data_IF_997826684054
#
_entry.id   IF_997826684054
#
_cell.length_a   1.000
_cell.length_b   1.000
_cell.length_c   1.000
_cell.angle_alpha   90.00
_cell.angle_beta   90.00
_cell.angle_gamma   90.00
#
_symmetry.space_group_name_H-M   'P 1'
#
loop_
_entity.id
_entity.type
_entity.pdbx_description
1 polymer ?
#
# COMPACT_ATOMS: atom_id res chain seq x y z
N UNK A 1 -17.15 62.45 30.65
CA UNK A 1 -15.31 62.45 30.62
C UNK A 1 -15.47 60.70 30.64
N UNK A 2 -16.24 60.31 31.68
CA UNK A 2 -16.04 59.01 32.25
C UNK A 2 -16.93 57.51 30.91
N UNK A 3 -17.82 58.15 30.53
CA UNK A 3 -18.21 57.17 29.22
C UNK A 3 -17.65 57.39 28.24
N UNK A 4 -16.42 57.84 27.39
CA UNK A 4 -16.07 57.58 26.64
C UNK A 4 -14.78 56.82 26.61
N UNK A 5 -14.49 56.58 27.97
CA UNK A 5 -13.22 55.56 28.22
C UNK A 5 -14.05 54.14 27.69
N UNK A 6 -15.18 53.96 28.79
CA UNK A 6 -16.09 52.37 28.50
C UNK A 6 -15.89 52.40 27.20
N UNK A 7 -16.93 52.96 26.25
CA UNK A 7 -17.13 53.06 24.74
C UNK A 7 -15.64 52.79 24.29
N UNK A 8 -14.45 52.98 24.39
CA UNK A 8 -13.22 52.90 23.73
C UNK A 8 -12.77 51.27 24.10
N UNK A 9 -12.95 51.04 25.75
CA UNK A 9 -12.61 49.63 26.03
C UNK A 9 -13.45 48.71 25.45
N UNK A 10 -14.83 49.09 24.97
CA UNK A 10 -15.27 47.62 24.82
C UNK A 10 -15.56 47.89 23.39
N UNK A 11 -14.81 48.68 22.33
CA UNK A 11 -14.56 48.87 20.74
C UNK A 11 -12.92 47.28 20.68
N UNK A 12 -12.06 47.86 21.93
CA UNK A 12 -11.19 47.32 21.64
C UNK A 12 -11.27 45.83 21.91
N UNK A 13 -12.18 45.69 23.02
CA UNK A 13 -12.82 44.08 23.52
C UNK A 13 -13.60 43.76 22.42
N UNK A 14 -14.22 44.01 21.42
CA UNK A 14 -14.81 43.54 20.71
C UNK A 14 -13.97 43.35 18.93
N UNK A 15 -12.90 44.64 19.43
CA UNK A 15 -12.24 44.11 17.78
C UNK A 15 -11.09 43.09 17.88
N UNK A 16 -11.11 42.64 18.90
CA UNK A 16 -9.94 41.78 19.94
C UNK A 16 -10.30 40.54 19.71
N UNK A 17 -11.56 40.25 19.97
CA UNK A 17 -12.45 39.06 19.96
C UNK A 17 -13.14 38.46 18.35
N UNK A 18 -13.11 39.31 17.61
CA UNK A 18 -12.98 39.15 16.18
C UNK A 18 -11.93 38.92 15.48
N UNK A 19 -11.16 39.58 15.78
CA UNK A 19 -9.24 39.04 15.69
C UNK A 19 -8.96 37.39 15.73
N UNK A 20 -9.35 37.05 17.03
CA UNK A 20 -9.23 35.68 17.68
C UNK A 20 -10.15 34.90 16.60
N UNK A 21 -11.56 34.97 16.74
CA UNK A 21 -12.21 34.52 15.95
C UNK A 21 -11.77 34.13 14.14
N UNK A 22 -11.09 34.69 13.53
CA UNK A 22 -11.00 34.90 12.61
C UNK A 22 -9.77 33.97 11.76
N UNK A 23 -8.70 34.22 13.27
CA UNK A 23 -7.66 33.32 13.21
C UNK A 23 -7.79 31.70 13.33
N UNK A 24 -8.73 31.07 13.23
CA UNK A 24 -9.08 29.73 13.93
C UNK A 24 -9.79 29.36 12.94
N UNK A 25 -9.94 29.69 11.67
CA UNK A 25 -10.19 28.92 10.45
C UNK A 25 -8.40 28.20 10.01
N UNK A 26 -8.44 27.23 10.78
CA UNK A 26 -7.27 26.46 10.66
C UNK A 26 -8.22 26.01 9.44
N UNK A 27 -7.81 26.00 8.19
CA UNK A 27 -7.52 25.60 6.56
C UNK A 27 -7.45 23.87 6.90
N UNK A 28 -8.44 23.22 6.98
CA UNK A 28 -8.40 21.66 7.34
C UNK A 28 -7.70 21.44 5.68
N UNK A 29 -6.28 21.00 5.24
CA UNK A 29 -5.65 21.31 4.18
C UNK A 29 -6.45 20.03 3.83
N UNK A 30 -7.02 19.65 2.65
CA UNK A 30 -7.72 19.05 1.79
C UNK A 30 -6.90 17.85 1.68
N UNK A 31 -7.18 16.57 2.21
CA UNK A 31 -6.15 15.13 1.98
C UNK A 31 -6.55 14.86 0.47
N UNK A 32 -5.59 14.69 -0.32
CA UNK A 32 -3.81 14.71 0.27
C UNK A 32 -3.30 16.41 -0.27
N UNK A 33 -2.76 16.95 0.64
CA UNK A 33 -2.23 18.04 0.75
C UNK A 33 -0.95 17.75 0.40
N UNK A 34 -0.17 16.73 -0.17
CA UNK A 34 1.33 16.58 -0.40
C UNK A 34 1.34 15.15 -0.96
N UNK A 35 2.35 14.34 -1.91
CA UNK A 35 2.67 13.68 -2.51
C UNK A 35 2.40 12.01 -1.81
N UNK A 36 1.75 10.88 -1.85
CA UNK A 36 1.58 9.78 -1.20
C UNK A 36 2.67 9.19 -1.88
N UNK A 37 3.18 8.40 -1.15
CA UNK A 37 4.01 6.90 -1.33
C UNK A 37 3.57 5.66 -1.17
N UNK A 38 3.96 5.41 -2.47
CA UNK A 38 2.69 4.07 -3.03
C UNK A 38 4.50 2.76 -2.76
N UNK A 39 4.09 1.65 -1.73
CA UNK A 39 5.31 0.66 -1.38
C UNK A 39 5.24 -0.82 -2.06
N UNK A 40 5.63 -1.27 -2.79
CA UNK A 40 5.95 -2.20 -3.26
C UNK A 40 6.62 -3.41 -3.41
N UNK A 41 5.95 -4.56 -2.76
CA UNK A 41 7.20 -5.62 -1.91
C UNK A 41 7.53 -6.39 -3.24
N UNK A 42 7.84 -5.70 -4.49
CA UNK A 42 8.19 -6.68 -5.73
C UNK A 42 9.59 -5.85 -6.34
N UNK A 43 10.34 -6.47 -7.11
CA UNK A 43 11.27 -5.69 -7.82
C UNK A 43 10.20 -4.66 -9.50
N UNK A 44 10.95 -3.81 -9.75
CA UNK A 44 10.47 -2.88 -10.59
C UNK A 44 10.11 -3.82 -12.12
N UNK A 45 9.44 -3.61 -12.83
CA UNK A 45 9.21 -4.04 -14.05
C UNK A 45 8.37 -5.66 -13.76
N UNK A 46 8.06 -5.95 -13.07
CA UNK A 46 6.96 -6.90 -12.64
C UNK A 46 5.54 -6.61 -12.25
N UNK A 47 4.50 -8.19 -12.92
CA UNK A 47 3.31 -7.78 -12.97
C UNK A 47 2.91 -6.92 -11.75
N UNK A 48 3.13 -6.83 -10.51
CA UNK A 48 2.63 -6.21 -9.45
C UNK A 48 3.02 -4.46 -9.47
N UNK A 49 4.28 -4.07 -10.38
CA UNK A 49 5.15 -3.22 -10.18
C UNK A 49 3.79 -2.01 -11.17
N UNK A 50 3.68 -3.03 -12.46
CA UNK A 50 3.25 -2.29 -13.59
C UNK A 50 1.83 -2.02 -13.22
N UNK A 51 0.95 -2.94 -12.40
CA UNK A 51 -0.41 -2.61 -11.91
C UNK A 51 -0.11 -1.45 -10.79
N UNK A 52 0.59 -1.44 -10.11
CA UNK A 52 1.15 -0.45 -9.15
C UNK A 52 1.23 1.13 -9.70
N UNK A 53 2.21 1.26 -11.35
CA UNK A 53 2.64 2.32 -11.64
C UNK A 53 0.58 2.67 -12.34
N UNK A 54 0.19 2.18 -13.22
CA UNK A 54 -0.80 2.32 -13.97
C UNK A 54 -1.88 3.20 -12.69
N UNK A 55 -2.13 2.51 -11.39
CA UNK A 55 -3.32 2.68 -10.43
C UNK A 55 -2.17 4.32 -9.74
N UNK A 56 -1.30 4.35 -9.75
CA UNK A 56 -0.79 5.89 -9.25
C UNK A 56 -0.68 6.46 -9.81
N UNK A 57 -0.62 6.49 -11.15
CA UNK A 57 -0.60 7.48 -12.13
C UNK A 57 -2.91 8.04 -12.25
N UNK A 58 -3.53 6.87 -12.14
CA UNK A 58 -4.79 6.84 -12.10
C UNK A 58 -5.32 8.00 -10.81
N UNK A 59 -4.89 7.15 -9.44
CA UNK A 59 -4.97 8.20 -8.44
C UNK A 59 -4.64 10.04 -8.01
N UNK A 60 -3.03 9.82 -8.87
CA UNK A 60 -2.65 11.01 -8.97
C UNK A 60 -3.57 12.10 -9.88
N UNK A 61 -3.78 11.63 -11.31
CA UNK A 61 -5.12 12.25 -12.05
C UNK A 61 -6.02 12.50 -11.22
N UNK A 62 -6.82 12.08 -10.25
CA UNK A 62 -7.89 12.04 -9.00
C UNK A 62 -7.98 12.54 -7.83
N UNK A 63 -6.64 12.89 -7.64
CA UNK A 63 -6.47 13.19 -6.50
C UNK A 63 -5.79 14.32 -6.12
N UNK A 64 -5.35 14.73 -7.26
CA UNK A 64 -4.52 16.35 -7.71
C UNK A 64 -3.18 16.65 -6.84
N UNK A 65 -2.52 15.30 -6.35
CA UNK A 65 -1.49 14.83 -6.25
C UNK A 65 -0.67 13.56 -6.33
N UNK A 66 0.69 13.88 -6.69
CA UNK A 66 1.64 12.76 -6.67
C UNK A 66 1.29 11.52 -6.28
N UNK A 67 1.67 10.15 -6.51
CA UNK A 67 1.65 9.10 -5.99
C UNK A 67 3.00 8.24 -6.24
N UNK A 68 3.96 8.35 -5.79
CA UNK A 68 5.19 8.13 -6.05
C UNK A 68 5.31 6.34 -5.61
N UNK A 69 5.89 5.38 -6.36
CA UNK A 69 5.65 4.23 -6.49
C UNK A 69 7.32 3.94 -5.86
N UNK A 70 7.50 3.33 -4.98
CA UNK A 70 8.76 2.57 -4.65
C UNK A 70 8.71 1.59 -4.24
N UNK A 71 9.79 0.97 -4.60
CA UNK A 71 9.64 -0.82 -4.89
C UNK A 71 10.45 -1.39 -3.51
N UNK A 72 10.00 -2.16 -2.73
CA UNK A 72 10.94 -2.31 -1.41
C UNK A 72 10.66 -4.32 -1.26
N UNK A 73 11.59 -4.49 -2.48
CA UNK A 73 11.51 -6.40 -2.40
C UNK A 73 11.98 -6.96 -1.24
N UNK A 74 11.75 -7.93 -0.45
CA UNK A 74 12.25 -8.70 0.04
C UNK A 74 11.33 -9.68 0.98
N UNK A 75 11.61 -10.65 1.38
CA UNK A 75 11.13 -11.98 2.29
C UNK A 75 9.22 -11.99 1.87
N UNK A 76 9.22 -12.31 0.39
CA UNK A 76 8.18 -12.35 -0.20
C UNK A 76 7.25 -11.13 -0.06
N UNK A 77 7.51 -9.96 -0.21
CA UNK A 77 6.66 -8.57 -0.22
C UNK A 77 6.54 -8.13 1.30
N UNK A 78 6.95 -9.05 2.33
CA UNK A 78 7.17 -8.99 3.77
C UNK A 78 7.60 -7.59 4.36
N UNK A 79 9.44 -7.40 3.43
CA UNK A 79 10.07 -5.94 4.20
C UNK A 79 8.66 -4.66 3.55
N UNK A 80 8.12 -4.42 2.46
CA UNK A 80 7.39 -3.29 2.47
C UNK A 80 6.16 -3.34 3.38
N UNK A 81 5.62 -4.75 4.21
CA UNK A 81 4.39 -4.65 4.62
C UNK A 81 5.10 -4.10 5.86
N UNK A 82 5.99 -4.54 6.41
CA UNK A 82 6.23 -4.13 7.67
C UNK A 82 6.93 -2.31 8.02
N UNK A 83 7.48 -1.68 6.74
CA UNK A 83 7.79 -0.44 6.44
C UNK A 83 6.42 0.03 6.35
N UNK A 84 5.27 -0.61 6.28
CA UNK A 84 3.74 0.56 5.87
C UNK A 84 3.31 0.34 7.16
N UNK A 85 3.56 -0.86 7.83
CA UNK A 85 2.78 -0.75 9.25
C UNK A 85 3.26 -0.16 10.31
N UNK A 86 4.17 0.62 10.25
CA UNK A 86 5.12 1.32 11.10
C UNK A 86 5.58 2.81 10.64
N UNK A 87 4.90 2.96 9.50
CA UNK A 87 4.70 4.36 8.78
C UNK A 87 3.43 4.96 9.59
N UNK A 88 3.19 5.94 9.98
CA UNK A 88 2.23 6.79 10.01
C UNK A 88 1.01 6.98 9.85
N UNK A 89 -0.22 6.43 10.12
CA UNK A 89 -1.61 6.53 9.61
C UNK A 89 -2.15 7.55 9.59
N UNK A 90 -1.53 7.89 8.42
CA UNK A 90 -2.21 9.55 7.94
C UNK A 90 -2.30 9.32 6.25
N UNK A 91 -2.45 8.28 5.90
CA UNK A 91 -2.66 8.13 4.33
C UNK A 91 -1.71 8.36 3.26
N UNK A 92 -0.63 8.81 4.02
CA UNK A 92 0.23 9.21 3.14
C UNK A 92 1.18 7.66 2.75
N UNK A 93 1.14 6.93 3.21
CA UNK A 93 1.99 5.89 2.73
C UNK A 93 1.44 4.45 3.02
N UNK A 94 1.19 4.56 1.33
CA UNK A 94 0.44 3.21 1.12
C UNK A 94 0.80 1.85 0.60
N UNK A 95 0.62 0.77 0.58
CA UNK A 95 0.98 -0.52 0.12
C UNK A 95 0.37 -1.09 -1.15
N UNK A 96 0.72 -1.52 -1.69
CA UNK A 96 0.32 -2.49 -2.93
C UNK A 96 0.23 -3.77 -2.99
N UNK A 97 0.33 -4.95 -2.45
CA UNK A 97 0.77 -6.34 -2.87
C UNK A 97 -0.16 -7.46 -2.54
N UNK A 98 0.23 -8.36 -3.73
CA UNK A 98 -0.82 -9.58 -3.72
C UNK A 98 -1.08 -10.16 -2.27
N UNK A 99 -2.55 -10.74 -2.07
CA UNK A 99 -3.32 -10.96 -1.13
C UNK A 99 -2.71 -12.05 0.13
N UNK A 100 -1.72 -12.87 -0.93
CA UNK A 100 -0.80 -13.78 -0.05
C UNK A 100 0.14 -13.29 0.64
N UNK A 101 0.80 -11.99 0.37
CA UNK A 101 2.06 -11.12 1.45
C UNK A 101 0.82 -11.29 2.76
N UNK A 102 -0.28 -10.52 2.73
CA UNK A 102 -0.68 -10.57 4.02
C UNK A 102 -1.52 -11.74 4.95
N UNK A 103 -1.84 -12.86 4.18
CA UNK A 103 -2.05 -14.43 4.62
C UNK A 103 -1.90 -15.35 4.87
N UNK A 104 -0.37 -15.69 3.89
CA UNK A 104 -0.04 -16.60 3.87
C UNK A 104 1.24 -16.10 4.34
N UNK A 105 2.18 -15.76 3.74
CA UNK A 105 3.56 -15.28 3.88
C UNK A 105 3.92 -15.38 5.57
N UNK A 106 3.44 -14.49 6.45
CA UNK A 106 3.62 -14.78 7.39
C UNK A 106 3.99 -15.98 8.24
N UNK A 107 3.13 -17.26 7.83
CA UNK A 107 2.52 -18.30 8.66
C UNK A 107 3.70 -19.24 8.08
N UNK A 108 4.28 -19.27 6.98
CA UNK A 108 5.83 -19.88 6.69
C UNK A 108 6.85 -18.71 6.75
N UNK A 109 7.34 -17.55 6.95
CA UNK A 109 8.21 -17.37 7.21
C UNK A 109 8.35 -16.56 8.93
N UNK A 110 8.63 -16.65 10.04
CA UNK A 110 8.82 -16.45 11.33
C UNK A 110 9.34 -15.33 11.64
N UNK A 111 10.12 -14.74 10.51
CA UNK A 111 10.48 -13.65 11.01
C UNK A 111 9.61 -12.56 10.53
N UNK A 112 8.99 -12.58 9.97
CA UNK A 112 7.71 -11.23 9.94
C UNK A 112 6.70 -11.66 10.80
N UNK A 113 6.58 -10.27 11.72
CA UNK A 113 5.91 -10.19 12.97
C UNK A 113 4.60 -9.66 13.07
N UNK A 114 4.19 -9.25 11.48
CA UNK A 114 3.03 -9.00 11.59
C UNK A 114 1.59 -9.88 11.35
N UNK A 115 0.44 -9.66 11.19
CA UNK A 115 -0.59 -10.46 11.24
C UNK A 115 -1.76 -9.25 10.12
N UNK A 116 -2.57 -9.67 9.38
CA UNK A 116 -3.70 -9.30 8.44
C UNK A 116 -4.31 -8.30 8.83
N UNK A 117 -4.67 -8.41 10.70
CA UNK A 117 -5.58 -6.91 10.75
C UNK A 117 -4.53 -6.05 11.53
N UNK A 118 -3.23 -5.91 11.25
CA UNK A 118 -2.22 -4.83 11.41
C UNK A 118 -2.95 -3.68 10.69
N UNK A 119 -3.10 -3.89 9.20
CA UNK A 119 -3.37 -3.28 7.86
C UNK A 119 -5.18 -2.85 7.75
N UNK A 120 -4.81 -1.97 7.22
CA UNK A 120 -6.54 -0.99 6.96
C UNK A 120 -6.60 -1.52 5.31
N UNK A 121 -7.60 -1.90 4.98
CA UNK A 121 -7.18 -2.69 3.30
C UNK A 121 -8.79 -1.57 2.60
N UNK A 122 -7.98 -0.72 1.27
CA UNK A 122 -8.60 0.31 1.01
C UNK A 122 -9.67 -0.40 -0.30
N UNK A 123 -9.28 -1.40 -0.41
CA UNK A 123 -9.38 -3.06 -1.87
C UNK A 123 -8.75 -3.24 -2.32
N UNK A 124 -9.19 -4.23 -3.28
CA UNK A 124 -8.48 -5.20 -4.05
C UNK A 124 -9.18 -4.80 -5.61
N UNK A 125 -7.88 -5.09 -6.22
CA UNK A 125 -7.60 -4.39 -8.03
C UNK A 125 -8.29 -5.30 -8.86
N UNK A 126 -7.27 -6.06 -8.76
CA UNK A 126 -7.36 -7.41 -9.67
C UNK A 126 -7.51 -8.49 -8.88
N UNK A 127 -7.30 -9.62 -9.44
CA UNK A 127 -6.90 -11.11 -9.23
C UNK A 127 -6.00 -12.05 -10.44
N UNK A 128 -5.26 -12.17 -9.57
CA UNK A 128 -3.92 -13.37 -10.35
C UNK A 128 -4.75 -14.69 -10.42
N UNK A 129 -4.51 -14.86 -11.98
CA UNK A 129 -4.21 -16.50 -12.48
C UNK A 129 -2.92 -16.85 -12.22
N UNK A 130 -2.96 -18.06 -11.74
CA UNK A 130 -1.84 -18.77 -11.75
C UNK A 130 -2.04 -20.18 -12.20
N UNK A 131 -1.08 -20.19 -13.32
CA UNK A 131 -0.86 -21.32 -14.33
C UNK A 131 0.16 -22.38 -14.04
N UNK A 132 0.25 -23.59 -13.85
CA UNK A 132 1.46 -24.51 -14.03
C UNK A 132 1.80 -25.16 -15.53
N UNK A 133 2.94 -24.65 -15.91
CA UNK A 133 2.89 -24.70 -17.28
C UNK A 133 4.10 -26.02 -17.55
N UNK A 134 4.63 -26.16 -18.85
CA UNK A 134 5.57 -27.32 -19.15
C UNK A 134 6.02 -27.68 -20.15
N UNK A 135 7.33 -27.41 -20.66
CA UNK A 135 7.64 -27.79 -21.97
C UNK A 135 6.38 -28.47 -22.94
N UNK A 136 6.44 -28.22 -24.27
CA UNK A 136 5.19 -28.48 -25.32
C UNK A 136 5.64 -30.33 -25.18
N UNK A 137 6.91 -30.38 -25.15
CA UNK A 137 7.42 -32.10 -25.71
C UNK A 137 7.75 -32.98 -24.12
N UNK A 138 6.87 -32.47 -22.82
CA UNK A 138 6.42 -33.05 -22.14
C UNK A 138 6.42 -34.11 -21.59
N UNK A 139 6.47 -35.57 -21.22
CA UNK A 139 5.97 -36.44 -21.21
C UNK A 139 4.67 -36.70 -20.32
N UNK A 140 4.40 -35.68 -20.03
CA UNK A 140 2.46 -35.33 -19.40
C UNK A 140 2.04 -34.49 -19.98
N UNK A 141 0.67 -34.24 -20.10
CA UNK A 141 -0.16 -33.47 -20.33
C UNK A 141 -1.41 -32.83 -19.49
N UNK A 142 -1.33 -33.50 -18.42
CA UNK A 142 -2.51 -32.98 -17.46
C UNK A 142 -1.86 -32.79 -15.94
N UNK A 143 -2.35 -32.81 -15.20
CA UNK A 143 -1.47 -32.74 -13.17
C UNK A 143 -1.50 -33.78 -13.10
N UNK A 144 -2.22 -34.61 -13.47
CA UNK A 144 -2.29 -36.05 -12.35
C UNK A 144 -1.07 -36.86 -13.31
N UNK A 145 -1.16 -36.69 -14.83
CA UNK A 145 -0.16 -37.46 -15.42
C UNK A 145 1.47 -36.40 -15.03
N UNK A 146 1.59 -35.41 -14.32
CA UNK A 146 3.23 -35.21 -14.05
C UNK A 146 3.13 -35.73 -12.85
N UNK A 147 1.84 -35.59 -12.28
CA UNK A 147 2.21 -36.17 -10.36
C UNK A 147 2.40 -37.83 -10.37
N UNK A 148 1.91 -38.17 -11.55
CA UNK A 148 2.26 -39.90 -12.08
C UNK A 148 3.96 -39.95 -12.45
N UNK A 149 3.91 -39.11 -13.25
CA UNK A 149 6.09 -39.12 -13.57
C UNK A 149 6.89 -38.72 -12.32
N UNK A 150 6.28 -37.69 -11.89
CA UNK A 150 7.20 -37.51 -10.60
C UNK A 150 7.30 -38.39 -9.52
N UNK A 151 6.57 -39.40 -9.13
CA UNK A 151 6.34 -40.55 -8.33
C UNK A 151 7.42 -41.62 -9.32
N UNK A 152 7.57 -41.51 -10.60
CA UNK A 152 8.40 -42.36 -10.68
C UNK A 152 10.23 -42.05 -11.69
N UNK A 153 9.95 -40.59 -11.54
CA UNK A 153 11.17 -40.13 -11.48
C UNK A 153 11.55 -38.89 -10.39
N UNK A 154 12.93 -39.29 -10.12
CA UNK A 154 13.33 -38.53 -9.43
C UNK A 154 14.26 -37.16 -9.91
N UNK A 155 14.64 -35.55 -9.09
CA UNK A 155 15.42 -34.68 -9.80
C UNK A 155 14.27 -33.76 -10.74
N UNK A 156 12.92 -33.88 -11.06
CA UNK A 156 12.11 -32.87 -11.39
C UNK A 156 12.43 -31.32 -10.54
N UNK A 157 12.87 -30.64 -11.39
CA UNK A 157 12.89 -29.40 -11.06
C UNK A 157 11.94 -28.43 -11.59
N UNK A 158 11.44 -27.44 -10.52
CA UNK A 158 10.42 -26.56 -10.60
C UNK A 158 11.10 -24.85 -10.59
N UNK A 159 10.02 -24.38 -11.45
CA UNK A 159 10.67 -22.26 -11.06
C UNK A 159 9.59 -22.08 -10.48
N UNK A 160 9.30 -20.53 -9.46
CA UNK A 160 8.47 -20.00 -9.29
C UNK A 160 9.16 -18.73 -8.74
N UNK A 161 7.87 -17.61 -8.77
CA UNK A 161 7.94 -16.68 -8.39
C UNK A 161 8.65 -16.34 -7.16
N UNK A 162 8.11 -17.43 -6.11
CA UNK A 162 8.44 -17.29 -4.60
C UNK A 162 8.92 -18.37 -4.27
N UNK A 163 10.56 -18.29 -3.99
CA UNK A 163 11.01 -19.48 -3.34
C UNK A 163 10.29 -19.74 -1.95
N UNK A 164 10.63 -20.84 -1.42
CA UNK A 164 9.89 -21.48 -0.14
C UNK A 164 10.62 -20.74 0.98
#
# INVERSE_FOLDING_TARGET
>A
MKNSKLVLTIKVLLTATIFLFVGSAAALAEYPDRPITMYIGYKAGGGTDTVGRVLAKAMGQNLGQQVNVVNKPGAGGGISTMAVIKAKPDGYTILLNPSLVFTFTPQVNKRLTYAAGDLDYAGTLNAYQVGLVAPAEAPYDTLTGLVNYAKSHSGITYATMNPP
#
